data_IF_362590232797
#
_entry.id   IF_362590232797
#
_cell.length_a   1.000
_cell.length_b   1.000
_cell.length_c   1.000
_cell.angle_alpha   90.00
_cell.angle_beta   90.00
_cell.angle_gamma   90.00
#
_symmetry.space_group_name_H-M   'P 1'
#
loop_
_entity.id
_entity.type
_entity.pdbx_description
1 polymer ?
#
# COMPACT_ATOMS: atom_id res chain seq x y z
N UNK A 1 91.66 -38.20 -25.00
CA UNK A 1 90.33 -38.84 -24.65
C UNK A 1 90.00 -37.77 -23.87
N UNK A 2 88.94 -37.13 -24.51
CA UNK A 2 88.58 -35.49 -24.98
C UNK A 2 86.88 -35.26 -24.27
N UNK A 3 86.57 -34.81 -23.08
CA UNK A 3 85.28 -34.66 -22.21
C UNK A 3 84.84 -34.01 -22.72
N UNK A 4 83.43 -33.89 -23.38
CA UNK A 4 83.00 -33.03 -24.40
C UNK A 4 81.77 -32.35 -22.91
N UNK A 5 81.77 -30.85 -22.65
CA UNK A 5 81.25 -30.44 -21.40
C UNK A 5 79.61 -29.93 -22.51
N UNK A 6 78.66 -30.68 -22.29
CA UNK A 6 77.41 -30.16 -22.87
C UNK A 6 76.54 -28.78 -21.60
N UNK A 7 76.59 -27.50 -22.25
CA UNK A 7 76.38 -26.98 -21.35
C UNK A 7 74.57 -27.13 -21.70
N UNK A 8 73.82 -26.76 -20.75
CA UNK A 8 72.45 -26.83 -20.83
C UNK A 8 71.66 -25.73 -20.39
N UNK A 9 71.51 -25.10 -21.70
CA UNK A 9 70.75 -23.60 -21.24
C UNK A 9 69.73 -23.44 -20.73
N UNK A 10 69.66 -23.08 -19.17
CA UNK A 10 68.10 -22.96 -18.78
C UNK A 10 67.41 -21.78 -19.50
N UNK A 11 66.74 -22.20 -19.57
CA UNK A 11 65.57 -21.14 -20.42
C UNK A 11 64.86 -20.82 -19.29
N UNK A 12 64.36 -19.65 -18.44
CA UNK A 12 63.43 -19.30 -18.08
C UNK A 12 62.29 -18.69 -18.57
N UNK A 13 61.30 -19.88 -18.33
CA UNK A 13 59.95 -19.16 -19.02
C UNK A 13 59.68 -18.35 -17.87
N UNK A 14 59.01 -16.97 -18.53
CA UNK A 14 57.87 -15.88 -17.54
C UNK A 14 57.11 -16.21 -18.29
N UNK A 15 56.32 -16.93 -17.22
CA UNK A 15 54.99 -16.97 -17.22
C UNK A 15 54.44 -15.27 -16.81
N UNK A 16 53.79 -14.69 -17.62
CA UNK A 16 52.72 -13.36 -16.80
C UNK A 16 51.65 -13.89 -16.76
N UNK A 17 51.61 -14.03 -14.97
CA UNK A 17 50.12 -14.22 -14.28
C UNK A 17 49.43 -12.88 -14.51
N UNK A 18 48.58 -13.08 -15.71
CA UNK A 18 47.63 -12.07 -15.81
C UNK A 18 47.18 -11.88 -14.16
N UNK A 19 47.10 -10.88 -13.33
CA UNK A 19 45.97 -10.82 -12.65
C UNK A 19 44.87 -9.69 -12.96
N UNK A 20 43.40 -11.23 -13.43
CA UNK A 20 42.71 -10.35 -13.59
C UNK A 20 41.95 -9.36 -12.47
N UNK A 21 41.98 -8.26 -12.48
CA UNK A 21 41.10 -7.20 -11.32
C UNK A 21 39.94 -7.68 -11.50
N UNK A 22 39.08 -8.30 -11.12
CA UNK A 22 37.63 -8.01 -10.57
C UNK A 22 37.26 -6.75 -10.69
N UNK A 23 37.03 -5.68 -10.89
CA UNK A 23 36.27 -4.42 -10.65
C UNK A 23 35.06 -5.06 -9.93
N UNK A 24 34.79 -5.01 -9.03
CA UNK A 24 33.75 -4.99 -8.07
C UNK A 24 33.05 -3.68 -8.54
N UNK A 25 32.26 -3.75 -9.21
CA UNK A 25 31.08 -2.63 -9.44
C UNK A 25 30.25 -2.50 -8.49
N UNK A 26 30.25 -1.75 -6.89
CA UNK A 26 29.26 -1.82 -5.90
C UNK A 26 28.63 -1.35 -6.53
N UNK A 27 26.90 -2.37 -6.87
CA UNK A 27 25.83 -2.36 -7.12
C UNK A 27 25.47 -1.36 -6.11
N UNK A 28 25.17 -0.16 -6.34
CA UNK A 28 24.38 1.19 -5.46
C UNK A 28 22.75 0.22 -5.76
N UNK A 29 22.59 -0.41 -4.74
CA UNK A 29 21.44 -0.35 -4.31
C UNK A 29 20.56 1.04 -4.21
N UNK A 30 20.54 1.38 -5.41
CA UNK A 30 19.49 3.16 -5.35
C UNK A 30 18.58 2.61 -4.40
N UNK A 31 18.25 2.72 -2.95
CA UNK A 31 17.18 2.74 -2.24
C UNK A 31 16.52 4.21 -2.72
N UNK A 32 15.43 3.58 -3.99
CA UNK A 32 14.62 4.55 -3.75
C UNK A 32 13.59 4.81 -2.68
N UNK A 33 14.25 6.32 -2.23
CA UNK A 33 13.59 7.19 -1.15
C UNK A 33 11.81 6.14 -1.34
N UNK A 34 11.07 6.27 -0.61
CA UNK A 34 9.71 6.53 -0.92
C UNK A 34 9.11 7.21 -1.59
N UNK A 35 9.11 7.48 -2.55
CA UNK A 35 8.15 8.26 -3.39
C UNK A 35 7.19 9.17 -2.13
N UNK A 36 7.24 10.10 -2.00
CA UNK A 36 6.62 11.12 -1.31
C UNK A 36 5.21 11.10 -1.77
N UNK A 37 4.32 10.04 -1.01
CA UNK A 37 3.02 9.24 -1.60
C UNK A 37 2.26 11.31 -1.41
N UNK A 38 1.98 11.76 -2.34
CA UNK A 38 1.22 12.98 -2.35
C UNK A 38 -0.11 12.26 -2.16
N UNK A 39 -0.78 13.02 -1.39
CA UNK A 39 -1.78 13.38 -1.22
C UNK A 39 -2.68 13.72 -2.37
N UNK A 40 -2.61 12.55 -3.77
CA UNK A 40 -3.62 12.51 -5.03
C UNK A 40 -4.90 13.11 -4.47
N UNK A 41 -5.68 12.74 -2.94
CA UNK A 41 -7.09 12.91 -3.42
C UNK A 41 -7.12 13.87 -2.64
N UNK A 42 -6.50 15.13 -1.75
CA UNK A 42 -6.31 16.63 -1.36
C UNK A 42 -6.80 17.07 -2.10
N UNK A 43 -6.41 17.24 -4.15
CA UNK A 43 -7.15 18.13 -4.83
C UNK A 43 -7.97 17.84 -5.42
N UNK A 44 -8.66 16.49 -5.39
CA UNK A 44 -10.10 16.41 -5.70
C UNK A 44 -11.16 17.24 -4.69
N UNK A 45 -12.16 17.70 -6.04
CA UNK A 45 -12.85 18.87 -5.67
C UNK A 45 -14.01 17.92 -5.10
N UNK A 46 -14.52 16.57 -5.65
CA UNK A 46 -15.73 15.45 -5.30
C UNK A 46 -15.37 14.94 -3.91
N UNK A 47 -14.75 14.76 -3.64
CA UNK A 47 -13.84 13.61 -2.44
C UNK A 47 -14.15 14.63 -1.34
N UNK A 48 -14.84 14.88 -0.35
CA UNK A 48 -15.22 15.74 1.20
C UNK A 48 -14.85 15.15 2.24
N UNK A 49 -15.10 13.96 2.20
CA UNK A 49 -14.99 13.51 3.16
C UNK A 49 -13.83 12.19 3.64
N UNK A 50 -13.37 11.82 3.00
CA UNK A 50 -11.72 11.01 2.81
C UNK A 50 -10.49 12.06 2.11
N UNK A 51 -10.86 13.45 2.55
CA UNK A 51 -9.56 14.27 2.39
C UNK A 51 -8.23 13.62 3.13
N UNK A 52 -7.25 14.35 2.22
CA UNK A 52 -5.87 13.97 3.57
C UNK A 52 -4.89 12.79 3.26
N UNK A 53 -6.14 11.42 2.70
CA UNK A 53 -5.60 10.18 2.18
C UNK A 53 -4.50 9.88 1.05
N UNK A 54 -3.60 9.22 1.28
CA UNK A 54 -2.78 8.99 -0.32
C UNK A 54 -3.83 8.22 -0.89
N UNK A 55 -3.80 7.88 -2.42
CA UNK A 55 -4.21 7.07 -2.89
C UNK A 55 -4.37 5.72 -2.81
N UNK A 56 -3.28 4.67 -2.26
CA UNK A 56 -3.55 3.42 -1.36
C UNK A 56 -4.04 3.07 -0.36
N UNK A 57 -4.14 4.43 0.57
CA UNK A 57 -4.73 4.65 1.89
C UNK A 57 -6.31 4.92 1.29
N UNK A 58 -6.61 5.64 0.38
CA UNK A 58 -8.33 5.51 -0.03
C UNK A 58 -8.70 4.09 -0.91
N UNK A 59 -7.86 3.51 -1.31
CA UNK A 59 -8.66 2.20 -1.89
C UNK A 59 -8.45 1.36 -0.77
N UNK A 60 -7.95 1.08 0.13
CA UNK A 60 -7.50 0.65 0.98
C UNK A 60 -8.98 0.84 1.64
N UNK A 61 -9.73 2.24 2.04
CA UNK A 61 -10.63 2.16 2.85
C UNK A 61 -11.89 1.89 1.97
N UNK A 62 -11.91 2.01 0.68
CA UNK A 62 -13.06 1.30 -0.12
C UNK A 62 -12.93 0.11 -0.59
N UNK A 63 -12.21 -0.84 0.07
CA UNK A 63 -11.84 -2.26 0.20
C UNK A 63 -12.92 -2.15 1.42
N UNK A 64 -12.16 -1.45 2.57
CA UNK A 64 -13.14 -1.97 4.19
C UNK A 64 -14.52 -1.62 4.11
N UNK A 65 -14.92 -0.20 2.77
CA UNK A 65 -16.29 -0.05 2.63
C UNK A 65 -17.28 -1.56 2.02
N UNK A 66 -16.36 -1.69 0.99
CA UNK A 66 -17.10 -2.95 0.44
C UNK A 66 -17.38 -4.10 1.69
N UNK A 67 -16.20 -4.46 1.95
CA UNK A 67 -16.38 -5.61 3.45
C UNK A 67 -17.39 -5.39 4.15
N UNK A 68 -17.20 -3.96 5.21
CA UNK A 68 -18.21 -3.45 5.87
C UNK A 68 -19.35 -3.79 5.92
N UNK A 69 -19.98 -3.20 4.51
CA UNK A 69 -21.87 -3.12 3.95
C UNK A 69 -22.17 -4.33 2.92
N UNK A 70 -21.32 -5.37 2.44
CA UNK A 70 -21.28 -6.16 1.50
C UNK A 70 -22.24 -6.06 0.66
N UNK A 71 -21.66 -4.63 -0.12
CA UNK A 71 -21.97 -4.45 -1.57
C UNK A 71 -20.63 -3.92 -1.95
N UNK A 72 -20.71 -4.11 -3.56
CA UNK A 72 -19.76 -3.93 -4.53
C UNK A 72 -19.79 -2.81 -4.81
N UNK A 73 -18.72 -1.85 -5.51
CA UNK A 73 -18.49 -0.72 -6.17
C UNK A 73 -19.29 -0.26 -6.89
N UNK A 74 -19.98 -1.12 -7.68
CA UNK A 74 -21.37 -0.18 -8.17
C UNK A 74 -22.29 -0.20 -7.36
N UNK A 75 -22.54 -1.00 -6.14
CA UNK A 75 -23.98 -0.15 -5.12
C UNK A 75 -23.79 1.11 -4.52
N UNK A 76 -22.10 2.09 -4.53
CA UNK A 76 -22.43 3.30 -4.36
C UNK A 76 -21.81 3.90 -5.36
N UNK A 77 -21.47 3.61 -6.58
CA UNK A 77 -20.27 4.26 -7.72
C UNK A 77 -21.29 4.04 -9.09
N UNK A 78 -21.23 4.79 -9.73
CA UNK A 78 -21.67 4.61 -10.99
C UNK A 78 -20.79 4.15 -12.02
N UNK A 79 -20.66 2.95 -12.65
CA UNK A 79 -20.02 2.38 -13.45
C UNK A 79 -19.60 3.40 -14.41
N UNK A 80 -18.14 3.11 -14.97
CA UNK A 80 -17.45 4.31 -15.30
C UNK A 80 -16.96 5.81 -14.80
N UNK A 81 -17.93 6.05 -14.29
CA UNK A 81 -17.72 7.21 -13.24
C UNK A 81 -18.06 7.57 -11.94
N UNK A 82 -16.96 7.18 -11.42
CA UNK A 82 -16.93 7.28 -10.09
C UNK A 82 -16.82 8.35 -9.21
N UNK A 83 -16.71 9.65 -9.86
CA UNK A 83 -16.52 10.50 -9.27
C UNK A 83 -18.41 11.34 -9.42
N UNK A 84 -18.85 10.40 -10.01
CA UNK A 84 -20.85 10.85 -10.22
C UNK A 84 -21.07 10.82 -8.75
N UNK A 85 -22.34 11.62 -8.94
CA UNK A 85 -22.62 11.70 -7.02
C UNK A 85 -24.08 11.39 -7.85
N UNK A 86 -24.84 10.37 -9.01
CA UNK A 86 -26.24 10.39 -9.19
C UNK A 86 -26.87 9.33 -8.41
N UNK A 87 -25.28 8.76 -7.64
CA UNK A 87 -26.04 7.34 -6.65
C UNK A 87 -25.86 8.14 -5.25
N UNK A 88 -27.82 8.18 -5.11
CA UNK A 88 -27.77 8.32 -3.57
C UNK A 88 -27.29 7.75 -2.46
N UNK A 89 -26.62 6.48 -2.41
CA UNK A 89 -25.86 5.95 -1.68
C UNK A 89 -24.63 6.78 -0.76
N UNK A 90 -23.72 7.47 -1.95
CA UNK A 90 -22.72 8.54 -1.87
C UNK A 90 -23.04 9.13 -0.72
N UNK A 91 -24.14 9.70 -0.57
CA UNK A 91 -24.65 10.58 0.05
C UNK A 91 -24.75 10.12 1.47
N UNK A 92 -25.40 8.89 1.90
CA UNK A 92 -25.99 8.08 2.70
C UNK A 92 -24.25 7.49 3.42
N UNK A 93 -23.41 6.92 2.78
CA UNK A 93 -22.10 6.78 3.38
C UNK A 93 -21.22 7.76 3.57
N UNK A 94 -20.90 9.25 2.97
CA UNK A 94 -20.71 10.03 3.58
C UNK A 94 -21.12 10.77 5.08
N UNK A 95 -22.20 10.81 5.08
CA UNK A 95 -22.94 10.72 6.70
C UNK A 95 -22.84 9.59 7.77
N UNK A 96 -22.42 8.32 6.86
CA UNK A 96 -22.28 7.38 8.01
C UNK A 96 -20.81 7.23 8.05
N UNK A 97 -20.15 8.06 7.37
CA UNK A 97 -18.29 8.13 7.51
C UNK A 97 -18.12 9.34 8.48
N UNK A 98 -18.92 10.26 8.66
CA UNK A 98 -19.10 11.59 9.42
C UNK A 98 -19.20 10.85 11.10
N UNK A 99 -20.24 10.10 10.96
CA UNK A 99 -20.84 9.39 11.99
C UNK A 99 -19.47 8.94 13.07
N UNK A 100 -19.49 8.01 11.98
CA UNK A 100 -18.28 6.98 12.38
C UNK A 100 -16.67 7.65 13.25
N UNK A 101 -16.35 8.56 12.22
CA UNK A 101 -15.63 9.67 12.74
C UNK A 101 -15.82 10.17 14.15
N UNK A 102 -16.99 10.65 13.79
CA UNK A 102 -17.41 11.76 15.45
C UNK A 102 -17.42 10.40 16.91
N UNK A 103 -17.67 9.22 16.47
CA UNK A 103 -17.69 8.11 17.55
C UNK A 103 -16.26 7.73 17.98
N UNK A 104 -15.37 7.50 16.87
CA UNK A 104 -14.14 7.40 17.21
C UNK A 104 -13.42 8.16 17.83
N UNK A 105 -13.15 9.91 17.44
CA UNK A 105 -12.72 11.16 18.15
C UNK A 105 -13.44 11.43 19.83
N UNK A 106 -14.28 11.12 20.15
CA UNK A 106 -15.38 11.11 21.01
C UNK A 106 -14.84 10.13 21.97
N UNK A 107 -15.13 8.64 21.59
CA UNK A 107 -14.66 7.36 22.42
C UNK A 107 -13.48 6.97 22.03
N UNK A 108 -12.95 7.01 21.38
CA UNK A 108 -11.52 6.33 21.41
C UNK A 108 -10.09 7.36 20.61
N UNK A 109 -10.25 8.60 21.56
CA UNK A 109 -8.92 9.14 20.52
C UNK A 109 -7.63 8.92 20.39
N UNK A 110 -7.03 8.01 21.65
CA UNK A 110 -6.20 7.47 21.78
C UNK A 110 -5.89 6.25 20.51
N UNK A 111 -6.91 5.61 19.90
CA UNK A 111 -6.75 4.57 19.03
C UNK A 111 -6.15 5.09 17.64
N UNK A 112 -4.65 4.79 16.99
CA UNK A 112 -4.01 4.77 15.79
C UNK A 112 -4.54 3.37 15.28
N UNK A 113 -4.89 3.69 13.72
CA UNK A 113 -4.82 2.21 13.14
C UNK A 113 -3.77 2.31 12.54
N UNK A 114 -3.53 0.71 12.76
CA UNK A 114 -2.30 0.10 12.06
C UNK A 114 -2.13 0.35 10.73
N UNK A 115 -0.79 -0.38 9.95
CA UNK A 115 -0.93 -0.47 8.11
C UNK A 115 -1.99 -1.46 7.99
N UNK A 116 -3.12 -0.61 6.82
CA UNK A 116 -4.14 -1.65 5.99
C UNK A 116 -5.24 -1.83 6.72
N UNK A 117 -5.42 -0.77 8.16
CA UNK A 117 -6.66 -0.94 9.29
C UNK A 117 -7.12 0.10 8.28
N UNK A 118 -8.58 0.33 8.48
CA UNK A 118 -9.36 1.64 8.29
C UNK A 118 -8.84 2.87 9.19
N UNK A 119 -8.73 3.92 7.82
CA UNK A 119 -8.50 5.33 8.63
C UNK A 119 -9.15 5.51 9.51
N UNK A 120 -10.66 5.48 9.59
CA UNK A 120 -11.39 5.36 10.29
C UNK A 120 -11.32 5.57 11.46
N UNK A 121 -10.70 4.38 12.49
CA UNK A 121 -10.18 4.39 13.98
C UNK A 121 -10.65 2.80 13.82
N UNK A 122 -11.13 3.11 15.37
CA UNK A 122 -11.67 1.78 15.97
C UNK A 122 -13.07 1.45 15.64
N UNK A 123 -14.25 2.27 15.54
CA UNK A 123 -15.21 1.98 14.72
C UNK A 123 -15.12 2.09 13.55
N UNK A 124 -15.57 0.87 12.62
CA UNK A 124 -15.52 1.00 11.22
C UNK A 124 -16.72 0.40 10.86
N UNK A 125 -17.56 0.50 9.59
CA UNK A 125 -18.85 0.21 8.83
C UNK A 125 -18.75 -1.26 9.23
N UNK A 126 -18.16 -2.44 9.31
CA UNK A 126 -17.88 -3.44 9.46
C UNK A 126 -18.78 -3.39 10.89
N UNK A 127 -18.09 -2.96 12.27
CA UNK A 127 -19.05 -2.89 13.32
C UNK A 127 -20.45 -2.99 13.71
N UNK A 128 -20.93 -2.41 12.82
CA UNK A 128 -22.53 -2.01 12.87
C UNK A 128 -23.08 -3.04 12.10
N UNK A 129 -22.40 -2.85 10.43
CA UNK A 129 -23.09 -3.84 9.10
C UNK A 129 -22.49 -5.08 9.40
N UNK A 130 -21.75 -5.60 9.89
CA UNK A 130 -21.37 -6.89 9.52
C UNK A 130 -21.25 -7.71 8.35
N UNK A 131 -20.91 -6.81 7.08
CA UNK A 131 -20.83 -7.22 6.11
C UNK A 131 -22.99 -7.17 5.48
N UNK A 132 -23.52 -6.49 6.10
CA UNK A 132 -25.06 -6.52 5.16
C UNK A 132 -25.04 -4.49 5.21
N UNK A 133 -26.02 -4.36 4.20
CA UNK A 133 -26.43 -2.90 3.52
C UNK A 133 -27.06 -2.27 5.03
N UNK A 134 -28.03 -3.06 5.63
CA UNK A 134 -28.72 -3.03 6.65
C UNK A 134 -28.38 -3.61 7.85
N UNK A 135 -28.00 -2.45 8.88
CA UNK A 135 -27.49 -2.99 10.32
C UNK A 135 -28.90 -4.02 10.68
N UNK A 136 -28.31 -4.84 11.41
CA UNK A 136 -29.83 -5.38 12.54
C UNK A 136 -29.75 -4.89 13.46
N UNK A 137 -31.02 -4.02 13.93
CA UNK A 137 -31.19 -3.61 14.88
C UNK A 137 -31.53 -4.59 16.43
N UNK A 138 -31.92 -5.90 16.07
CA UNK A 138 -31.68 -6.78 17.20
C UNK A 138 -31.26 -8.36 16.71
N UNK A 139 -31.28 -8.87 17.87
CA UNK A 139 -30.52 -10.05 17.67
C UNK A 139 -31.73 -11.40 16.79
N UNK A 140 -31.04 -12.13 16.23
CA UNK A 140 -32.16 -12.74 15.63
C UNK A 140 -32.92 -13.64 16.23
N UNK A 141 -34.15 -13.96 16.42
CA UNK A 141 -35.20 -14.94 17.24
C UNK A 141 -35.02 -15.78 17.97
N UNK A 142 -35.07 -16.12 19.40
CA UNK A 142 -34.27 -17.44 19.31
C UNK A 142 -34.90 -19.05 18.59
#
# INVERSE_FOLDING_TARGET
>A
MVATRRLIGRRLALTAVAVAACAMVPARISAQAPTTMQPAIAESTTITVLKGLTVPQFETEMRHFVQGVGMNCGGCHTRGNFASEDNPKKAIARRMIEMTRALNTRYFPAYVPADGESTLGRVTCYTCHRGEASPKSAPPAP
#
